data_IF_404573700642
#
_entry.id   IF_404573700642
#
_cell.length_a   1.000
_cell.length_b   1.000
_cell.length_c   1.000
_cell.angle_alpha   90.00
_cell.angle_beta   90.00
_cell.angle_gamma   90.00
#
_symmetry.space_group_name_H-M   'P 1'
#
loop_
_entity.id
_entity.type
_entity.pdbx_description
1 polymer ?
#
# COMPACT_ATOMS: atom_id res chain seq x y z
N UNK A 1 8.77 1.99 8.51
CA UNK A 1 8.02 2.91 8.74
C UNK A 1 8.58 4.08 8.60
N UNK A 2 9.61 4.92 8.99
CA UNK A 2 10.47 6.09 8.75
C UNK A 2 10.91 6.35 7.34
N UNK A 3 11.24 5.51 6.84
CA UNK A 3 11.60 5.46 5.20
C UNK A 3 10.64 5.88 4.17
N UNK A 4 9.29 5.38 5.08
CA UNK A 4 7.64 5.75 3.62
C UNK A 4 7.25 7.25 4.17
N UNK A 5 8.08 7.82 5.02
CA UNK A 5 7.61 9.36 5.04
C UNK A 5 7.51 10.21 4.14
N UNK A 6 8.78 9.93 3.48
CA UNK A 6 9.61 10.62 2.21
C UNK A 6 7.45 10.67 1.11
N UNK A 7 7.33 9.90 1.32
CA UNK A 7 5.75 9.86 0.62
C UNK A 7 4.51 10.17 0.71
N UNK A 8 4.25 10.63 1.89
CA UNK A 8 3.33 11.23 2.53
C UNK A 8 3.56 13.07 1.80
N UNK A 9 2.31 13.55 1.39
CA UNK A 9 1.75 14.82 0.56
C UNK A 9 2.17 14.81 -0.61
N UNK A 10 2.97 13.20 -1.12
CA UNK A 10 3.49 13.39 -3.18
C UNK A 10 1.75 13.07 -3.18
N UNK A 11 1.94 13.77 -4.72
CA UNK A 11 0.97 13.30 -5.88
C UNK A 11 0.77 11.68 -6.01
N UNK A 12 -0.20 11.08 -6.01
CA UNK A 12 -0.21 9.50 -6.50
C UNK A 12 -0.59 9.42 -7.74
N UNK A 13 0.04 8.54 -8.37
CA UNK A 13 0.40 8.59 -10.24
C UNK A 13 -1.06 7.22 -10.13
N UNK A 14 -1.97 6.94 -10.63
CA UNK A 14 -2.96 6.11 -10.69
C UNK A 14 -2.51 5.02 -11.79
N UNK A 15 -1.54 5.27 -12.58
CA UNK A 15 -1.27 4.82 -14.43
C UNK A 15 -0.99 3.68 -14.03
N UNK A 16 0.42 3.35 -13.08
CA UNK A 16 0.95 2.54 -12.70
C UNK A 16 0.56 1.39 -12.65
N UNK A 17 -0.72 1.67 -11.16
CA UNK A 17 -1.58 0.70 -10.75
C UNK A 17 -2.42 0.04 -11.34
N UNK A 18 -2.81 0.71 -12.70
CA UNK A 18 -3.56 -0.11 -13.79
C UNK A 18 -3.01 -1.05 -14.46
N UNK A 19 -1.55 -0.84 -14.65
CA UNK A 19 -1.08 -2.07 -15.25
C UNK A 19 -1.13 -3.48 -14.37
N UNK A 20 -1.43 -4.26 -15.02
CA UNK A 20 -1.83 -5.67 -14.41
C UNK A 20 -0.88 -6.46 -13.99
N UNK A 21 0.72 -6.27 -14.61
CA UNK A 21 2.29 -6.98 -14.27
C UNK A 21 3.16 -6.17 -13.58
N UNK A 22 2.42 -4.39 -13.46
CA UNK A 22 3.08 -3.78 -12.39
C UNK A 22 3.19 -4.48 -10.91
N UNK A 23 1.71 -3.99 -10.17
CA UNK A 23 1.94 -4.74 -9.08
C UNK A 23 2.18 -6.29 -9.12
N UNK A 24 2.24 -7.35 -9.89
CA UNK A 24 2.72 -8.59 -9.77
C UNK A 24 4.20 -8.49 -9.52
N UNK A 25 4.62 -7.38 -10.29
CA UNK A 25 6.10 -6.96 -10.35
C UNK A 25 7.27 -7.05 -8.75
N UNK A 26 5.94 -6.24 -7.74
CA UNK A 26 6.25 -6.17 -6.40
C UNK A 26 5.03 -7.24 -5.06
N UNK A 27 4.85 -8.18 -6.16
CA UNK A 27 3.82 -8.93 -5.71
C UNK A 27 2.59 -8.67 -4.65
N UNK A 28 2.45 -7.12 -5.24
CA UNK A 28 1.03 -6.57 -4.69
C UNK A 28 0.03 -7.16 -5.32
N UNK A 29 -1.42 -7.11 -5.32
CA UNK A 29 -2.57 -7.56 -5.73
C UNK A 29 -3.43 -6.06 -4.73
N UNK A 30 -3.95 -5.80 -6.09
CA UNK A 30 -5.39 -4.68 -5.40
C UNK A 30 -6.74 -4.78 -5.54
N UNK A 31 -7.91 -5.33 -4.75
CA UNK A 31 -9.02 -5.61 -4.95
C UNK A 31 -9.37 -4.52 -5.94
N UNK A 32 -9.76 -2.76 -5.58
CA UNK A 32 -10.38 -2.08 -6.50
C UNK A 32 -9.37 -1.53 -6.81
N UNK A 33 -9.19 -1.15 -8.30
CA UNK A 33 -8.27 0.33 -8.57
C UNK A 33 -9.48 1.09 -9.20
N UNK A 34 -10.12 2.29 -8.49
CA UNK A 34 -10.63 3.38 -8.70
C UNK A 34 -10.07 4.09 -10.81
N UNK A 35 -11.45 4.38 -11.26
CA UNK A 35 -11.10 4.90 -12.63
C UNK A 35 -10.26 6.39 -12.80
N UNK A 36 -10.88 7.27 -11.56
CA UNK A 36 -9.53 8.07 -11.18
C UNK A 36 -9.75 8.41 -9.25
N UNK A 37 -8.26 8.78 -9.02
CA UNK A 37 -7.57 8.81 -7.83
C UNK A 37 -8.80 10.07 -6.62
N UNK A 38 -9.16 10.48 -7.39
CA UNK A 38 -10.20 11.89 -6.67
C UNK A 38 -11.60 10.86 -6.34
N UNK A 39 -11.95 9.43 -6.42
CA UNK A 39 -13.15 8.55 -6.22
C UNK A 39 -12.80 8.02 -4.89
N UNK A 40 -11.70 7.61 -4.93
CA UNK A 40 -11.71 6.98 -3.53
C UNK A 40 -10.70 7.69 -1.91
N UNK A 41 -10.81 7.31 -1.28
CA UNK A 41 -10.24 7.82 -0.04
C UNK A 41 -8.84 6.82 0.26
N UNK A 42 -9.04 5.45 -0.04
CA UNK A 42 -8.13 4.38 0.32
C UNK A 42 -8.25 3.73 -0.72
N UNK A 43 -6.39 3.27 -0.93
CA UNK A 43 -6.15 2.50 -1.87
C UNK A 43 -5.88 1.18 -0.72
N UNK A 44 -6.28 -0.39 -1.02
CA UNK A 44 -5.94 -1.08 0.07
C UNK A 44 -4.98 -2.58 -1.30
N UNK A 45 -3.43 -2.12 -0.69
CA UNK A 45 -2.82 -3.49 -1.45
C UNK A 45 -2.68 -4.72 -0.46
N UNK A 46 -3.07 -5.71 -1.07
CA UNK A 46 -2.00 -7.25 -0.25
C UNK A 46 -0.94 -8.02 -0.49
N UNK A 47 0.07 -7.78 0.38
CA UNK A 47 1.13 -8.62 -0.04
C UNK A 47 1.69 -9.53 0.88
N UNK A 48 1.84 -10.78 1.05
CA UNK A 48 1.69 -12.01 1.63
C UNK A 48 0.31 -11.74 2.32
N UNK A 49 0.34 -12.37 3.78
CA UNK A 49 -0.84 -11.91 4.26
C UNK A 49 -1.10 -10.23 5.35
N UNK A 50 -0.40 -9.53 4.75
CA UNK A 50 -0.41 -7.57 5.08
C UNK A 50 -1.32 -7.36 4.16
N UNK A 51 -2.51 -6.77 4.48
CA UNK A 51 -2.96 -5.28 3.76
C UNK A 51 -2.30 -4.02 4.07
N UNK A 52 -1.53 -3.32 2.71
CA UNK A 52 -1.31 -2.08 3.43
C UNK A 52 -2.55 -1.19 2.53
N UNK A 53 -3.11 -0.19 3.61
CA UNK A 53 -3.88 0.70 3.71
C UNK A 53 -2.96 2.12 3.23
N UNK A 54 -3.56 2.50 1.86
CA UNK A 54 -2.72 3.83 1.49
C UNK A 54 -4.10 4.65 1.20
N UNK A 55 -4.31 5.58 2.14
CA UNK A 55 -5.23 6.93 1.93
C UNK A 55 -4.84 7.83 0.70
N UNK A 56 -5.42 8.27 0.72
CA UNK A 56 -5.23 9.14 -0.69
C UNK A 56 -6.19 10.17 -0.45
N UNK A 57 -5.93 11.59 -0.65
CA UNK A 57 -6.84 12.78 -0.32
C UNK A 57 -6.58 14.05 -1.19
N UNK A 58 -7.39 14.33 -2.15
CA UNK A 58 -7.13 15.13 -2.90
C UNK A 58 -5.73 14.96 -3.84
N UNK A 59 -6.04 13.61 -4.56
CA UNK A 59 -4.90 13.40 -5.30
C UNK A 59 -3.18 12.58 -4.57
N UNK A 60 -3.81 13.20 -3.15
CA UNK A 60 -2.26 12.67 -2.39
C UNK A 60 -2.05 12.03 -1.59
N UNK A 61 -1.21 10.98 -1.22
CA UNK A 61 -0.90 10.64 0.14
C UNK A 61 -1.23 10.93 1.34
N UNK A 62 -2.02 10.56 2.23
CA UNK A 62 -2.03 11.21 3.96
C UNK A 62 -1.39 10.27 4.38
N UNK A 63 -1.66 8.56 4.27
CA UNK A 63 -1.26 7.77 5.27
C UNK A 63 -1.35 6.84 4.52
N UNK A 64 0.08 5.63 5.01
CA UNK A 64 -0.07 4.19 4.98
C UNK A 64 -0.13 3.57 5.83
N UNK A 65 -0.86 2.76 6.12
CA UNK A 65 -0.85 1.80 7.13
C UNK A 65 -0.54 0.02 6.75
N UNK A 66 -0.16 -0.70 7.71
CA UNK A 66 -0.02 -1.87 7.33
C UNK A 66 -0.51 -2.61 8.39
N UNK A 67 -1.41 -3.43 8.00
CA UNK A 67 -2.57 -4.16 9.02
C UNK A 67 -2.40 -5.90 8.08
N UNK A 68 -2.80 -6.56 9.76
CA UNK A 68 -3.09 -8.00 9.50
C UNK A 68 -4.61 -8.20 9.48
N UNK A 69 -5.01 -8.97 8.23
CA UNK A 69 -6.42 -9.14 8.20
C UNK A 69 -6.49 -10.38 8.65
N UNK A 70 -7.69 -10.28 9.14
CA UNK A 70 -7.70 -12.33 9.52
C UNK A 70 -8.59 -12.91 8.16
N UNK A 71 -8.80 -14.03 7.88
CA UNK A 71 -8.60 -14.87 6.77
C UNK A 71 -10.09 -15.16 6.78
N UNK A 72 -10.46 -15.91 8.19
CA UNK A 72 -11.76 -16.25 8.27
C UNK A 72 -12.67 -14.81 8.49
N UNK A 73 -12.08 -13.76 8.72
CA UNK A 73 -12.65 -12.79 8.86
C UNK A 73 -12.68 -11.33 8.49
N UNK A 74 -12.53 -10.94 7.37
CA UNK A 74 -11.50 -9.87 6.38
C UNK A 74 -11.70 -8.72 7.20
N UNK A 75 -13.00 -8.19 7.60
CA UNK A 75 -13.69 -7.14 8.19
C UNK A 75 -12.87 -7.08 9.27
N UNK A 76 -12.20 -8.27 10.35
CA UNK A 76 -11.44 -7.59 11.22
C UNK A 76 -9.65 -7.50 10.82
N UNK A 77 -9.35 -6.94 10.60
CA UNK A 77 -7.92 -6.25 10.71
C UNK A 77 -6.98 -5.66 12.16
N UNK A 78 -6.11 -5.70 12.27
CA UNK A 78 -5.16 -5.68 13.56
C UNK A 78 -4.12 -4.89 13.26
N UNK A 79 -3.63 -3.94 14.17
CA UNK A 79 -2.14 -3.52 14.06
C UNK A 79 -0.92 -4.78 14.11
N UNK A 80 0.03 -4.72 13.13
CA UNK A 80 1.47 -5.77 13.46
C UNK A 80 2.09 -5.24 14.74
N UNK A 81 2.30 -6.21 15.06
CA UNK A 81 3.38 -5.93 16.41
C UNK A 81 4.69 -5.61 15.97
N UNK A 82 5.93 -5.81 16.85
CA UNK A 82 6.89 -4.67 16.59
C UNK A 82 7.92 -6.16 15.70
N UNK A 83 7.57 -7.05 16.21
CA UNK A 83 8.30 -7.79 15.66
C UNK A 83 7.61 -8.44 14.00
N UNK A 84 6.91 -8.74 14.07
CA UNK A 84 6.21 -8.94 12.51
C UNK A 84 6.27 -7.89 11.97
N UNK A 85 6.32 -6.37 12.03
CA UNK A 85 6.66 -5.50 11.25
C UNK A 85 8.00 -5.69 10.87
N UNK A 86 9.12 -5.72 11.99
CA UNK A 86 10.17 -6.12 11.46
C UNK A 86 10.53 -7.43 10.65
N UNK A 87 9.87 -7.96 10.68
CA UNK A 87 10.10 -9.29 9.71
C UNK A 87 9.85 -8.91 8.58
N UNK A 88 8.17 -8.30 8.33
CA UNK A 88 7.78 -7.64 7.29
C UNK A 88 8.76 -6.88 6.47
N UNK A 89 9.21 -5.98 6.99
CA UNK A 89 9.95 -4.98 6.26
C UNK A 89 11.38 -5.43 5.90
N UNK A 90 11.86 -6.21 6.64
CA UNK A 90 13.07 -6.79 6.09
C UNK A 90 13.28 -7.53 5.09
N UNK A 91 11.72 -8.03 4.38
CA UNK A 91 11.90 -8.94 3.33
C UNK A 91 11.09 -8.00 2.06
N UNK A 92 10.25 -6.78 2.40
CA UNK A 92 9.07 -6.44 1.57
C UNK A 92 10.13 -4.89 1.42
N UNK A 93 10.81 -4.47 2.57
CA UNK A 93 10.74 -2.48 2.91
C UNK A 93 11.57 -2.34 1.10
N UNK A 94 12.26 -2.57 0.30
CA UNK A 94 13.27 -2.31 -0.98
C UNK A 94 12.14 -2.41 -1.98
N UNK A 95 11.45 -3.29 -1.63
CA UNK A 95 10.54 -3.63 -2.77
C UNK A 95 9.56 -2.47 -2.80
N UNK A 96 9.16 -2.32 -1.66
CA UNK A 96 7.84 -1.38 -1.04
C UNK A 96 8.46 -0.14 -1.43
N UNK A 97 9.47 0.31 -1.18
CA UNK A 97 10.06 1.68 -1.32
C UNK A 97 9.93 2.00 -2.99
N UNK A 98 10.86 0.79 -3.70
CA UNK A 98 10.44 1.40 -5.05
C UNK A 98 8.83 1.14 -5.65
N UNK A 99 7.92 0.49 -5.30
CA UNK A 99 6.75 0.93 -5.51
C UNK A 99 6.13 2.28 -5.40
N UNK A 100 6.63 2.59 -4.35
CA UNK A 100 6.18 3.98 -3.74
C UNK A 100 6.95 4.94 -4.67
N UNK A 101 8.12 4.84 -4.98
CA UNK A 101 8.82 5.34 -6.08
C UNK A 101 8.06 5.87 -7.54
N UNK A 102 7.60 4.53 -7.89
CA UNK A 102 6.76 4.80 -9.12
C UNK A 102 5.63 5.46 -9.12
N UNK A 103 4.71 5.17 -7.91
CA UNK A 103 3.34 5.68 -7.98
C UNK A 103 3.50 7.31 -7.30
N UNK A 104 4.36 7.34 -7.22
CA UNK A 104 4.35 8.99 -6.70
C UNK A 104 5.31 10.65 -7.91
N UNK A 105 5.01 11.22 -7.34
CA UNK A 105 5.36 12.19 -7.74
C UNK A 105 6.94 12.84 -6.80
#
# INVERSE_FOLDING_TARGET
MEKFKKFIGKPFKLENIKEPDFLKSYSLSCQSIPEKIEEFEELEFLIDDIVMCVAVLKGKIKRIMLVKVNQENPDECSPLTKEELSIFLERNEKKLIKFFENITE
#
